data_IF_786831071456
#
_entry.id   IF_786831071456
#
_cell.length_a   1.000
_cell.length_b   1.000
_cell.length_c   1.000
_cell.angle_alpha   90.00
_cell.angle_beta   90.00
_cell.angle_gamma   90.00
#
_symmetry.space_group_name_H-M   'P 1'
#
loop_
_entity.id
_entity.type
_entity.pdbx_description
1 polymer ?
#
# COMPACT_ATOMS: atom_id res chain seq x y z
N UNK A 1 -11.45 1.71 22.49
CA UNK A 1 -11.90 1.74 21.04
C UNK A 1 -12.23 0.35 20.80
N UNK A 2 -13.12 0.47 20.41
CA UNK A 2 -13.67 -1.16 20.24
C UNK A 2 -13.59 -1.20 19.06
N UNK A 3 -12.38 -1.68 18.01
CA UNK A 3 -12.36 -2.30 17.05
C UNK A 3 -13.12 -3.21 16.66
N UNK A 4 -14.23 -2.79 15.78
CA UNK A 4 -15.42 -4.00 15.25
C UNK A 4 -14.66 -4.85 14.66
N UNK A 5 -14.25 -6.19 15.45
CA UNK A 5 -13.62 -7.33 14.77
C UNK A 5 -14.77 -7.90 14.28
N UNK A 6 -14.17 -8.80 13.12
CA UNK A 6 -15.44 -9.52 12.49
C UNK A 6 -16.41 -9.10 11.56
N UNK A 7 -15.67 -7.33 11.09
CA UNK A 7 -17.10 -7.15 9.85
C UNK A 7 -15.68 -6.50 8.38
N UNK A 8 -16.46 -6.36 7.68
CA UNK A 8 -15.63 -5.22 6.38
C UNK A 8 -15.40 -3.71 6.99
N UNK A 9 -14.16 -3.67 6.33
CA UNK A 9 -13.38 -2.17 7.13
C UNK A 9 -14.41 -1.05 5.99
N UNK A 10 -14.84 -1.36 4.94
CA UNK A 10 -16.02 -0.41 4.00
C UNK A 10 -17.04 -1.06 3.70
N UNK A 11 -18.30 -0.62 3.71
CA UNK A 11 -19.27 -0.53 3.31
C UNK A 11 -19.97 0.29 1.62
N UNK A 12 -20.97 -0.69 1.14
CA UNK A 12 -21.27 0.01 0.20
C UNK A 12 -22.88 0.55 0.19
N UNK A 13 -23.48 1.32 -0.21
CA UNK A 13 -24.85 1.88 0.14
C UNK A 13 -25.66 1.26 1.47
N UNK A 14 -25.05 1.13 2.56
CA UNK A 14 -25.09 0.74 3.81
C UNK A 14 -24.61 -0.95 4.34
N UNK A 15 -24.55 -1.75 3.03
CA UNK A 15 -24.50 -3.22 3.35
C UNK A 15 -22.30 -3.31 3.26
N UNK A 16 -22.18 -4.14 4.19
CA UNK A 16 -21.09 -4.57 4.43
C UNK A 16 -20.23 -4.96 3.37
N UNK A 17 -19.41 -4.68 2.68
CA UNK A 17 -18.69 -5.70 1.76
C UNK A 17 -17.76 -7.14 1.96
N UNK A 18 -17.82 -7.92 1.09
CA UNK A 18 -17.37 -9.36 1.70
C UNK A 18 -15.97 -9.08 2.06
N UNK A 19 -15.61 -9.94 3.20
CA UNK A 19 -14.09 -9.50 3.44
C UNK A 19 -13.49 -10.49 4.05
N UNK A 20 -12.28 -11.19 3.87
CA UNK A 20 -11.95 -12.21 4.45
C UNK A 20 -11.12 -12.06 5.60
N UNK A 21 -11.98 -12.79 6.95
CA UNK A 21 -11.22 -13.01 8.05
C UNK A 21 -10.56 -13.05 8.80
N UNK A 22 -9.86 -12.42 9.92
CA UNK A 22 -8.99 -13.23 10.61
C UNK A 22 -8.98 -13.21 11.98
N UNK A 23 -8.37 -13.95 12.75
CA UNK A 23 -8.55 -14.37 13.80
C UNK A 23 -7.47 -13.82 14.55
N UNK A 24 -6.53 -13.31 13.70
CA UNK A 24 -5.06 -12.64 14.26
C UNK A 24 -5.36 -11.72 15.27
N UNK A 25 -6.44 -10.80 15.19
CA UNK A 25 -6.70 -9.66 15.90
C UNK A 25 -7.58 -9.99 17.40
N UNK A 26 -8.30 -10.99 17.34
CA UNK A 26 -8.91 -11.62 18.43
C UNK A 26 -7.83 -12.52 19.20
N UNK A 27 -6.42 -12.67 19.15
CA UNK A 27 -6.12 -13.18 19.49
C UNK A 27 -4.30 -12.84 19.90
N UNK A 28 -3.99 -11.15 20.08
CA UNK A 28 -3.24 -10.40 20.21
C UNK A 28 -2.15 -10.93 20.49
N UNK A 29 -1.97 -11.10 21.89
CA UNK A 29 -0.93 -11.72 22.79
C UNK A 29 -0.25 -12.99 22.42
N UNK A 30 -0.78 -14.12 21.45
CA UNK A 30 -0.26 -14.98 20.84
C UNK A 30 -0.29 -14.55 19.41
N UNK A 31 -0.49 -13.43 18.98
CA UNK A 31 -0.08 -13.02 17.47
C UNK A 31 1.61 -12.26 17.23
N UNK A 32 1.38 -11.54 18.47
CA UNK A 32 2.49 -10.87 18.79
C UNK A 32 3.52 -11.81 19.21
N UNK A 33 3.40 -12.49 19.95
CA UNK A 33 4.24 -13.71 20.25
C UNK A 33 5.12 -14.63 19.46
N UNK A 34 4.26 -14.76 18.24
CA UNK A 34 4.47 -15.30 16.60
C UNK A 34 5.20 -14.30 15.66
N UNK A 35 4.83 -13.62 15.66
CA UNK A 35 5.48 -12.26 15.34
C UNK A 35 7.22 -12.31 15.57
N UNK A 36 7.49 -11.98 16.94
CA UNK A 36 8.32 -12.15 17.40
C UNK A 36 9.53 -13.43 17.31
N UNK A 37 9.10 -14.04 16.90
CA UNK A 37 9.06 -15.17 16.96
C UNK A 37 10.02 -15.68 15.38
N UNK A 38 9.34 -14.97 14.55
CA UNK A 38 9.37 -14.90 13.14
C UNK A 38 10.41 -14.16 12.41
N UNK A 39 11.52 -14.95 11.41
CA UNK A 39 12.72 -14.31 11.36
C UNK A 39 12.78 -13.71 10.24
N UNK A 40 11.56 -13.46 9.64
CA UNK A 40 11.09 -12.92 8.07
C UNK A 40 10.63 -11.55 8.56
N UNK A 41 10.30 -10.92 9.78
CA UNK A 41 9.51 -9.69 9.74
C UNK A 41 10.00 -9.11 11.16
N UNK A 42 10.50 -7.71 11.54
CA UNK A 42 10.56 -7.18 12.21
C UNK A 42 8.91 -6.68 13.05
N UNK A 43 8.89 -6.16 14.12
CA UNK A 43 7.90 -5.73 14.92
C UNK A 43 7.29 -4.46 14.37
N UNK A 44 7.97 -3.58 13.39
CA UNK A 44 7.83 -2.39 12.75
C UNK A 44 6.83 -2.81 11.46
N UNK A 45 7.18 -4.44 10.86
CA UNK A 45 6.42 -5.19 9.89
C UNK A 45 5.13 -6.05 10.51
N UNK A 46 4.69 -5.33 11.33
CA UNK A 46 3.25 -6.19 12.12
C UNK A 46 2.38 -6.15 10.95
N UNK A 47 1.93 -4.97 10.73
CA UNK A 47 0.67 -4.87 9.65
C UNK A 47 1.56 -5.80 8.23
N UNK A 48 2.48 -6.20 7.69
CA UNK A 48 2.33 -7.02 6.34
C UNK A 48 2.44 -8.06 6.61
N UNK A 49 3.16 -8.22 8.22
CA UNK A 49 3.00 -9.88 8.54
C UNK A 49 1.43 -10.15 8.72
N UNK A 50 0.60 -9.43 9.45
CA UNK A 50 -0.91 -9.88 9.20
C UNK A 50 -1.71 -10.03 8.04
N UNK A 51 -1.29 -9.46 7.22
CA UNK A 51 -1.73 -9.26 5.83
C UNK A 51 -1.57 -10.85 5.28
N UNK A 52 0.28 -11.25 5.56
CA UNK A 52 0.98 -12.09 4.71
C UNK A 52 0.55 -13.36 5.11
N UNK A 53 0.35 -13.64 6.79
CA UNK A 53 0.83 -14.88 7.57
C UNK A 53 -0.67 -15.15 8.35
N UNK A 54 -1.54 -13.63 8.63
CA UNK A 54 -2.78 -14.52 9.59
C UNK A 54 -4.03 -14.23 8.71
N UNK A 55 -4.02 -14.52 7.43
CA UNK A 55 -5.35 -14.35 6.71
C UNK A 55 -5.22 -15.50 5.58
N UNK A 56 -5.77 -16.83 5.96
CA UNK A 56 -5.46 -17.92 5.36
C UNK A 56 -6.31 -18.15 4.25
N UNK A 57 -7.36 -17.71 3.84
CA UNK A 57 -8.23 -17.76 3.00
C UNK A 57 -8.35 -16.50 2.35
N UNK A 58 -7.68 -15.90 1.74
CA UNK A 58 -8.08 -14.65 -0.07
C UNK A 58 -9.34 -15.38 -0.67
N UNK A 59 -10.11 -14.90 -0.58
CA UNK A 59 -11.93 -15.12 -1.32
C UNK A 59 -11.70 -14.51 -2.25
N UNK A 60 -12.39 -14.80 -3.46
CA UNK A 60 -12.81 -13.84 -4.46
C UNK A 60 -13.89 -13.45 -4.36
N UNK A 61 -14.70 -13.49 -3.66
CA UNK A 61 -15.84 -12.34 -3.07
C UNK A 61 -14.79 -11.40 -2.01
N UNK A 62 -14.51 -11.87 -1.23
CA UNK A 62 -13.37 -10.44 -0.64
C UNK A 62 -12.86 -9.89 -1.18
N UNK A 63 -12.33 -9.86 -2.65
CA UNK A 63 -11.42 -9.67 -3.57
C UNK A 63 -11.95 -7.83 -4.33
N UNK A 64 -11.52 -6.68 -4.08
CA UNK A 64 -12.03 -5.85 -5.24
C UNK A 64 -11.88 -6.09 -6.38
N UNK A 65 -12.70 -6.26 -7.22
CA UNK A 65 -13.41 -6.48 -8.84
C UNK A 65 -12.67 -5.57 -9.58
N UNK A 66 -11.12 -5.40 -9.65
CA UNK A 66 -10.85 -4.16 -10.44
C UNK A 66 -11.03 -4.22 -12.10
N UNK A 67 -11.54 -5.37 -12.59
CA UNK A 67 -11.63 -5.77 -13.45
C UNK A 67 -12.83 -5.23 -13.87
N UNK A 68 -13.96 -4.81 -13.34
CA UNK A 68 -14.95 -4.29 -13.31
C UNK A 68 -15.12 -2.92 -13.10
N UNK A 69 -13.70 -1.67 -13.37
CA UNK A 69 -13.69 -0.76 -13.62
C UNK A 69 -14.10 -0.17 -14.91
N UNK A 70 -14.75 1.13 -14.94
CA UNK A 70 -14.98 1.97 -16.60
C UNK A 70 -13.75 2.96 -16.84
N UNK A 71 -12.35 2.75 -16.32
CA UNK A 71 -11.83 3.93 -16.81
C UNK A 71 -10.42 3.32 -16.42
N UNK A 72 -9.32 4.17 -16.66
CA UNK A 72 -7.98 3.78 -16.62
C UNK A 72 -7.14 3.09 -15.43
N UNK A 73 -6.52 2.27 -15.06
CA UNK A 73 -5.85 2.04 -13.96
C UNK A 73 -4.48 1.95 -13.50
N UNK A 74 -3.72 2.87 -12.73
CA UNK A 74 -2.49 3.09 -12.18
C UNK A 74 -2.48 2.41 -11.03
N UNK A 75 -1.73 1.55 -10.88
CA UNK A 75 -0.73 0.75 -9.63
C UNK A 75 0.55 1.57 -9.49
N UNK A 76 0.78 2.03 -7.93
CA UNK A 76 1.95 2.75 -7.68
C UNK A 76 2.53 2.21 -6.53
N UNK A 77 3.22 1.23 -6.25
CA UNK A 77 4.01 0.56 -5.06
C UNK A 77 5.90 0.68 -4.75
N UNK A 78 6.32 0.07 -3.73
CA UNK A 78 7.22 0.07 -3.69
C UNK A 78 7.74 -1.23 -3.95
N UNK A 79 8.93 -1.41 -4.31
CA UNK A 79 9.41 -2.58 -4.13
C UNK A 79 9.22 -3.54 -2.72
N UNK A 80 9.53 -3.23 -1.59
CA UNK A 80 9.05 -4.03 -0.55
C UNK A 80 8.44 -3.13 0.37
N UNK A 81 6.99 -3.01 0.61
CA UNK A 81 6.19 -2.14 1.49
C UNK A 81 5.95 -2.97 2.85
N UNK A 82 6.72 -1.87 4.01
CA UNK A 82 6.86 -2.63 5.00
C UNK A 82 5.59 -2.41 5.59
N UNK A 83 4.61 -1.70 5.43
CA UNK A 83 3.06 -1.37 6.19
C UNK A 83 2.49 -2.72 5.74
N UNK A 84 1.86 -2.74 3.99
CA UNK A 84 1.11 -3.51 3.46
C UNK A 84 1.96 -4.10 2.80
N UNK A 85 1.39 -5.57 2.15
CA UNK A 85 1.99 -6.10 0.85
C UNK A 85 1.79 -5.60 -0.50
N UNK A 86 1.80 -4.39 -0.78
CA UNK A 86 1.26 -3.64 -2.08
C UNK A 86 1.62 -3.93 -3.05
N UNK A 87 2.85 -4.71 -2.90
CA UNK A 87 4.11 -4.92 -4.46
C UNK A 87 2.99 -6.24 -4.79
N UNK A 88 2.87 -7.50 -4.12
CA UNK A 88 2.18 -8.20 -4.10
C UNK A 88 0.89 -8.20 -4.55
N UNK A 89 -0.11 -7.59 -3.84
CA UNK A 89 -1.56 -6.85 -4.29
C UNK A 89 -1.04 -6.14 -5.62
N UNK A 90 -0.30 -5.22 -6.37
CA UNK A 90 -0.48 -4.57 -7.43
C UNK A 90 -0.04 -5.43 -8.42
N UNK A 91 0.87 -6.66 -8.47
CA UNK A 91 0.67 -7.72 -9.38
C UNK A 91 -0.03 -8.44 -9.55
N UNK A 92 -0.78 -9.07 -8.79
CA UNK A 92 -2.39 -10.02 -8.38
C UNK A 92 -3.11 -8.93 -9.45
N UNK A 93 -3.39 -7.83 -9.06
CA UNK A 93 -4.58 -6.89 -9.74
C UNK A 93 -3.93 -6.79 -11.16
N UNK A 94 -3.05 -6.88 -11.61
CA UNK A 94 -2.00 -6.56 -13.12
C UNK A 94 -2.26 -8.11 -13.75
N UNK A 95 -2.62 -9.13 -12.86
CA UNK A 95 -2.52 -10.19 -13.74
C UNK A 95 -4.33 -10.69 -13.66
N UNK A 96 -5.25 -9.61 -13.32
CA UNK A 96 -6.25 -10.29 -13.67
C UNK A 96 -6.93 -9.38 -13.81
N UNK A 97 -6.21 -8.19 -14.52
CA UNK A 97 -6.89 -7.48 -15.84
C UNK A 97 -6.24 -7.36 -16.67
N UNK A 98 -4.90 -8.46 -17.21
CA UNK A 98 -4.43 -9.13 -18.35
C UNK A 98 -5.64 -10.28 -18.69
N UNK A 99 -5.42 -10.75 -17.39
CA UNK A 99 -6.27 -12.56 -17.58
C UNK A 99 -7.64 -12.12 -18.61
N UNK A 100 -8.24 -11.12 -18.03
CA UNK A 100 -9.85 -10.70 -18.09
C UNK A 100 -10.09 -9.83 -19.75
N UNK A 101 -8.80 -9.59 -20.54
CA UNK A 101 -8.72 -8.89 -21.54
C UNK A 101 -9.28 -7.23 -20.95
N UNK A 102 -9.18 -6.46 -19.47
CA UNK A 102 -9.59 -5.23 -19.47
C UNK A 102 -9.33 -4.19 -20.69
N UNK A 103 -10.31 -3.27 -20.88
CA UNK A 103 -10.51 -2.81 -22.10
C UNK A 103 -9.89 -1.34 -21.94
N UNK A 104 -9.66 -1.10 -20.98
CA UNK A 104 -8.68 0.51 -20.40
C UNK A 104 -7.33 -0.08 -19.98
N UNK A 105 -6.57 1.02 -20.21
CA UNK A 105 -5.34 1.60 -19.96
C UNK A 105 -5.36 0.97 -18.67
N UNK A 106 -4.02 0.37 -18.26
CA UNK A 106 -3.68 -0.37 -17.51
C UNK A 106 -2.24 -0.52 -17.11
N UNK A 107 -1.65 0.11 -15.90
CA UNK A 107 -0.59 0.32 -15.59
C UNK A 107 0.11 0.00 -14.34
N UNK A 108 1.08 -0.77 -13.76
CA UNK A 108 2.00 -0.92 -12.82
C UNK A 108 3.39 -0.35 -12.40
N UNK A 109 3.53 0.77 -11.46
CA UNK A 109 4.48 1.29 -11.66
C UNK A 109 5.49 0.80 -10.56
N UNK A 110 6.75 -0.39 -9.93
CA UNK A 110 7.33 -0.79 -9.04
C UNK A 110 8.14 0.32 -8.52
N UNK A 111 8.23 1.03 -7.34
CA UNK A 111 9.67 1.69 -6.74
C UNK A 111 10.19 1.11 -5.68
N UNK A 112 11.98 0.20 -6.37
CA UNK A 112 12.00 -0.62 -5.95
C UNK A 112 12.69 -0.46 -4.01
N UNK A 113 13.26 0.99 -4.49
CA UNK A 113 13.33 1.81 -2.79
C UNK A 113 12.28 2.92 -2.48
N UNK A 114 11.50 2.94 -2.92
CA UNK A 114 10.46 3.68 -2.68
C UNK A 114 9.96 3.26 -0.60
N UNK A 115 9.19 3.81 -0.15
CA UNK A 115 8.95 3.22 1.14
C UNK A 115 6.89 3.14 0.84
N UNK A 116 6.42 3.12 1.81
CA UNK A 116 5.13 2.89 2.08
C UNK A 116 4.14 4.21 1.23
N UNK A 117 5.29 5.76 1.59
CA UNK A 117 4.64 7.21 1.22
C UNK A 117 5.44 7.05 -0.04
N UNK A 118 4.46 7.18 -1.24
CA UNK A 118 4.97 7.80 -2.97
C UNK A 118 3.86 8.61 -3.27
N UNK A 119 4.11 8.72 -4.45
CA UNK A 119 3.31 9.91 -4.69
C UNK A 119 2.84 11.47 -4.12
N UNK A 120 4.31 11.79 -3.95
CA UNK A 120 4.16 13.21 -3.22
C UNK A 120 5.19 13.83 -3.89
N UNK A 121 4.66 14.99 -4.30
CA UNK A 121 5.57 16.63 -4.95
C UNK A 121 6.94 17.02 -4.11
N UNK A 122 8.21 16.56 -4.53
CA UNK A 122 9.29 17.15 -3.78
C UNK A 122 10.12 18.17 -4.19
N UNK A 123 9.10 18.99 -5.32
CA UNK A 123 9.75 20.42 -5.27
C UNK A 123 9.57 21.49 -4.36
N UNK A 124 10.42 22.21 -4.13
CA UNK A 124 9.74 23.46 -3.85
C UNK A 124 10.19 25.16 -4.77
N UNK A 125 9.49 25.75 -4.11
CA UNK A 125 9.59 27.07 -4.89
C UNK A 125 10.29 28.24 -3.94
N UNK A 126 10.39 27.97 -2.66
CA UNK A 126 10.66 28.92 -1.53
C UNK A 126 11.40 28.09 -0.52
N UNK A 127 11.96 29.19 0.38
CA UNK A 127 12.28 28.51 1.59
C UNK A 127 11.71 28.00 2.83
N UNK A 128 10.46 28.25 2.49
CA UNK A 128 9.81 27.98 3.56
C UNK A 128 8.96 26.83 3.64
N UNK A 129 8.40 26.31 1.81
CA UNK A 129 7.82 24.88 1.52
C UNK A 129 9.62 24.30 1.58
N UNK A 130 10.58 24.60 1.36
CA UNK A 130 11.57 23.47 1.61
C UNK A 130 11.87 23.35 3.29
N UNK A 131 11.28 23.97 3.96
CA UNK A 131 11.46 23.57 5.71
C UNK A 131 10.60 22.64 6.20
N UNK A 132 9.17 22.73 5.23
CA UNK A 132 7.74 22.40 5.28
C UNK A 132 8.24 20.74 5.10
N UNK A 133 9.13 20.59 4.00
CA UNK A 133 9.25 19.67 3.40
C UNK A 133 10.09 18.40 4.23
N UNK A 134 11.63 19.47 4.36
CA UNK A 134 12.60 18.92 5.55
C UNK A 134 12.03 18.03 6.69
N UNK A 135 10.83 19.27 7.09
CA UNK A 135 10.16 18.53 8.20
C UNK A 135 9.37 17.25 8.43
N UNK A 136 8.71 17.10 6.65
CA UNK A 136 8.18 15.54 6.90
C UNK A 136 8.97 15.23 6.31
N UNK A 137 9.98 14.95 5.77
CA UNK A 137 11.07 14.15 5.16
C UNK A 137 11.35 13.02 6.82
N UNK A 138 11.80 13.88 7.87
CA UNK A 138 11.82 14.06 8.99
C UNK A 138 10.95 13.10 9.89
N UNK A 139 9.79 13.73 10.12
CA UNK A 139 8.52 12.94 10.84
C UNK A 139 8.45 11.64 9.95
N UNK A 140 8.35 11.35 8.14
CA UNK A 140 8.23 10.19 8.10
C UNK A 140 9.29 8.97 8.12
N UNK A 141 10.95 9.87 8.43
CA UNK A 141 11.57 8.85 8.86
C UNK A 141 11.78 8.41 9.95
N UNK A 142 10.51 8.84 11.20
CA UNK A 142 10.13 8.31 12.44
C UNK A 142 9.32 6.79 11.93
N UNK A 143 8.41 7.10 11.22
CA UNK A 143 7.25 6.55 11.21
C UNK A 143 7.36 5.57 10.43
N UNK A 144 8.39 5.44 9.28
CA UNK A 144 8.21 4.31 8.22
C UNK A 144 9.85 4.22 8.33
N UNK A 145 10.14 2.55 8.37
CA UNK A 145 11.54 2.01 8.97
C UNK A 145 12.20 1.73 7.65
N UNK A 146 11.81 2.20 6.01
CA UNK A 146 12.33 2.33 5.04
C UNK A 146 13.46 3.50 4.52
N UNK A 147 12.48 4.92 5.24
CA UNK A 147 12.21 6.22 5.15
C UNK A 147 13.62 6.61 6.06
N UNK A 148 14.02 5.48 7.10
CA UNK A 148 14.58 5.99 7.94
C UNK A 148 16.23 5.07 7.59
N UNK A 149 16.01 4.35 7.01
CA UNK A 149 17.20 3.40 6.48
C UNK A 149 17.88 4.05 4.79
N UNK A 150 16.46 4.52 4.12
CA UNK A 150 17.29 5.12 3.00
C UNK A 150 16.29 6.53 2.49
N UNK A 151 16.55 7.54 3.00
CA UNK A 151 15.50 9.08 3.04
C UNK A 151 15.88 9.73 1.90
N UNK A 152 17.13 9.58 1.36
CA UNK A 152 17.24 9.71 -0.30
C UNK A 152 16.70 9.61 -1.58
N UNK A 153 16.55 7.73 -1.08
CA UNK A 153 16.04 7.09 -2.21
C UNK A 153 14.71 7.25 -2.48
N UNK A 154 13.70 7.04 -0.78
CA UNK A 154 12.50 7.33 -0.78
C UNK A 154 12.38 8.67 -1.34
N UNK A 155 13.07 9.72 -0.88
CA UNK A 155 12.38 11.17 -1.94
C UNK A 155 12.29 11.17 -3.38
N UNK A 156 13.67 10.47 -3.75
CA UNK A 156 13.48 10.27 -4.91
C UNK A 156 12.01 9.44 -5.84
N UNK A 157 12.19 8.24 -5.18
CA UNK A 157 10.75 7.40 -5.22
C UNK A 157 9.46 8.32 -5.12
N UNK A 158 9.94 9.04 -4.59
CA UNK A 158 8.31 9.80 -3.79
C UNK A 158 7.96 10.98 -5.36
N UNK A 159 9.21 11.67 -5.78
CA UNK A 159 9.10 12.71 -6.70
C UNK A 159 8.49 11.82 -7.83
N UNK A 160 9.32 10.83 -8.10
CA UNK A 160 9.32 10.09 -9.57
C UNK A 160 8.20 9.36 -9.72
N UNK A 161 7.46 9.17 -8.80
CA UNK A 161 5.79 8.45 -8.56
C UNK A 161 4.51 9.58 -8.62
N UNK A 162 5.01 10.38 -8.27
CA UNK A 162 4.51 11.86 -8.16
C UNK A 162 4.39 11.91 -9.66
N UNK A 163 5.65 12.33 -10.79
CA UNK A 163 5.08 12.38 -12.28
C UNK A 163 4.56 11.64 -12.28
N UNK A 164 4.69 9.86 -12.65
CA UNK A 164 4.26 9.17 -13.06
C UNK A 164 2.44 9.00 -13.31
N UNK A 165 2.17 9.71 -11.68
CA UNK A 165 0.71 9.57 -11.82
C UNK A 165 0.11 11.06 -12.38
N UNK A 166 1.27 12.48 -12.61
CA UNK A 166 0.45 13.13 -13.07
C UNK A 166 0.49 13.04 -14.97
N UNK A 167 1.14 12.44 -15.51
CA UNK A 167 1.62 11.83 -16.69
C UNK A 167 0.27 11.22 -17.12
N UNK A 168 0.21 10.17 -16.31
CA UNK A 168 -0.88 9.09 -16.69
C UNK A 168 -1.55 10.26 -16.38
N UNK A 169 -2.50 10.97 -15.56
CA UNK A 169 -3.73 11.79 -15.55
C UNK A 169 -4.01 12.87 -16.59
N UNK A 170 -2.73 12.75 -17.56
CA UNK A 170 -2.97 14.20 -18.69
C UNK A 170 -3.37 12.91 -19.81
N UNK A 171 -2.70 11.70 -19.71
CA UNK A 171 -3.28 10.84 -21.03
C UNK A 171 -4.28 10.64 -20.66
N UNK A 172 -4.96 10.68 -19.13
CA UNK A 172 -6.88 10.07 -19.41
C UNK A 172 -7.87 11.18 -20.53
N UNK A 173 -8.00 10.37 -21.97
CA UNK A 173 -9.09 10.97 -22.43
C UNK A 173 -10.26 10.36 -22.38
#
# INVERSE_FOLDING_TARGET
MFFRQHCAMFNYHGHDLPYSSSECLSHIPSTLAALRKNPNYNMSQMNRYYYIECIDNYTEASRIKAENINGDILLIAPGFDDTWPSEIASRRIMKVLDDKGFPHRHECAIYENGSHALAFDQRCDTEEEKKALDKLNKVMGYILPTEKKNPAACAKARQESYFKMVEFLKEWQ
#
